data_IF_165612140510
#
_entry.id   IF_165612140510
#
_cell.length_a   1.000
_cell.length_b   1.000
_cell.length_c   1.000
_cell.angle_alpha   90.00
_cell.angle_beta   90.00
_cell.angle_gamma   90.00
#
_symmetry.space_group_name_H-M   'P 1'
#
loop_
_entity.id
_entity.type
_entity.pdbx_description
1 polymer ?
#
# COMPACT_ATOMS: atom_id res chain seq x y z
N UNK A 1 0.08 54.59 -39.60
CA UNK A 1 -0.26 54.25 -38.45
C UNK A 1 -0.34 52.84 -37.72
N UNK A 2 0.87 52.04 -37.93
CA UNK A 2 0.39 50.64 -37.46
C UNK A 2 0.76 50.72 -36.17
N UNK A 3 -0.43 49.50 -35.58
CA UNK A 3 -1.00 49.23 -34.16
C UNK A 3 -0.64 47.86 -33.96
N UNK A 4 0.79 47.85 -33.55
CA UNK A 4 1.05 46.48 -32.95
C UNK A 4 0.77 46.12 -31.44
N UNK A 5 -0.44 45.45 -32.00
CA UNK A 5 -0.75 44.40 -30.93
C UNK A 5 0.46 43.92 -29.99
N UNK A 6 0.78 43.63 -29.26
CA UNK A 6 1.42 42.95 -28.33
C UNK A 6 0.72 41.99 -27.46
N UNK A 7 0.52 41.08 -28.17
CA UNK A 7 0.10 39.81 -27.47
C UNK A 7 1.24 38.77 -26.36
N UNK A 8 0.82 39.75 -24.78
CA UNK A 8 1.45 39.03 -23.70
C UNK A 8 0.83 38.05 -23.47
N UNK A 9 0.88 36.89 -23.84
CA UNK A 9 0.22 35.66 -23.27
C UNK A 9 0.68 35.15 -22.18
N UNK A 10 -0.08 35.42 -20.83
CA UNK A 10 0.79 35.11 -19.61
C UNK A 10 0.65 33.34 -19.69
N UNK A 11 1.86 33.03 -19.42
CA UNK A 11 2.65 31.62 -19.43
C UNK A 11 1.72 31.31 -17.62
N UNK A 12 0.91 31.37 -17.46
CA UNK A 12 0.54 30.92 -16.30
C UNK A 12 0.80 28.73 -16.49
N UNK A 13 1.60 28.56 -15.20
CA UNK A 13 2.44 27.29 -14.84
C UNK A 13 0.85 26.11 -15.39
N UNK A 14 1.32 25.39 -16.21
CA UNK A 14 -0.06 24.02 -16.24
C UNK A 14 0.45 23.38 -14.59
N UNK A 15 -0.74 23.17 -13.90
CA UNK A 15 -0.79 22.04 -12.65
C UNK A 15 -0.14 21.08 -13.26
N UNK A 16 0.92 20.78 -12.67
CA UNK A 16 1.74 19.15 -12.68
C UNK A 16 1.02 17.67 -12.35
N UNK A 17 0.42 17.35 -13.06
CA UNK A 17 0.04 16.23 -12.69
C UNK A 17 0.46 15.66 -11.53
N UNK A 18 -0.40 15.10 -10.85
CA UNK A 18 0.01 14.48 -9.06
C UNK A 18 -0.68 13.40 -8.81
N UNK A 19 -0.54 12.51 -7.77
CA UNK A 19 -1.27 11.26 -7.77
C UNK A 19 -1.13 10.69 -6.35
N UNK A 20 -1.98 11.10 -5.45
CA UNK A 20 -1.68 10.87 -4.12
C UNK A 20 -2.00 8.88 -3.64
N UNK A 21 -1.42 8.70 -3.13
CA UNK A 21 -1.92 7.27 -2.83
C UNK A 21 -1.61 6.81 -1.06
N UNK A 22 -2.10 6.37 -0.51
CA UNK A 22 -2.64 5.52 0.49
C UNK A 22 -1.75 4.04 0.80
N UNK A 23 -1.08 3.76 2.21
CA UNK A 23 -0.93 2.32 2.30
C UNK A 23 -1.71 2.34 4.06
N UNK A 24 -2.26 1.12 3.78
CA UNK A 24 -2.32 0.91 5.23
C UNK A 24 -2.66 -0.81 5.90
N UNK A 25 -1.89 -1.25 6.85
CA UNK A 25 -2.51 -2.62 7.37
C UNK A 25 -3.53 -2.36 8.32
N UNK A 26 -4.43 -2.67 8.10
CA UNK A 26 -5.98 -2.42 8.84
C UNK A 26 -6.13 -3.33 9.72
N UNK A 27 -5.38 -4.41 10.20
CA UNK A 27 -5.35 -5.32 11.26
C UNK A 27 -7.04 -5.62 11.28
N UNK A 28 -7.69 -6.10 10.30
CA UNK A 28 -9.05 -6.62 10.57
C UNK A 28 -9.46 -7.96 10.19
N UNK A 29 -8.29 -9.06 10.12
CA UNK A 29 -8.57 -10.05 9.88
C UNK A 29 -8.58 -11.17 11.04
N UNK A 30 -7.22 -11.29 11.71
CA UNK A 30 -7.14 -12.84 12.71
C UNK A 30 -6.58 -11.72 14.20
N UNK A 31 -6.17 -10.62 14.35
CA UNK A 31 -5.47 -10.26 15.45
C UNK A 31 -6.56 -9.14 16.32
N UNK A 32 -6.97 -10.07 17.55
CA UNK A 32 -8.17 -9.99 18.54
C UNK A 32 -7.71 -8.43 18.79
N UNK A 33 -6.04 -7.75 19.01
CA UNK A 33 -5.92 -6.86 19.86
C UNK A 33 -6.18 -5.25 18.97
N UNK A 34 -6.49 -5.88 17.64
CA UNK A 34 -6.55 -4.45 16.87
C UNK A 34 -8.11 -3.91 17.26
N UNK A 35 -8.44 -2.74 17.19
CA UNK A 35 -9.89 -2.17 17.37
C UNK A 35 -10.79 -2.53 15.99
N UNK A 36 -10.16 -2.81 15.01
CA UNK A 36 -11.15 -2.99 13.73
C UNK A 36 -10.53 -4.98 13.66
N UNK A 37 -10.51 -5.64 14.64
CA UNK A 37 -11.36 -6.93 14.60
C UNK A 37 -12.60 -7.28 14.84
N UNK A 38 -13.33 -7.95 13.97
CA UNK A 38 -14.30 -8.45 14.10
C UNK A 38 -15.22 -7.19 13.11
N UNK A 39 -14.94 -5.82 12.71
CA UNK A 39 -15.26 -4.97 12.37
C UNK A 39 -16.40 -5.16 11.30
N UNK A 40 -17.55 -4.25 11.33
CA UNK A 40 -18.42 -4.99 9.96
C UNK A 40 -17.87 -4.25 8.59
N UNK A 41 -18.29 -4.92 7.81
CA UNK A 41 -17.85 -4.32 6.37
C UNK A 41 -18.02 -2.46 5.69
N UNK A 42 -19.23 -2.06 6.72
CA UNK A 42 -19.67 -0.55 6.92
C UNK A 42 -18.90 0.33 7.51
N UNK A 43 -18.30 -0.40 8.78
CA UNK A 43 -17.44 0.58 9.84
C UNK A 43 -15.72 0.37 9.32
N UNK A 44 -15.18 -0.37 8.30
CA UNK A 44 -14.36 -0.45 7.42
C UNK A 44 -14.32 0.13 6.50
N UNK A 45 -15.52 0.28 5.76
CA UNK A 45 -15.31 1.28 4.51
C UNK A 45 -15.60 2.45 4.93
N UNK A 46 -15.97 3.14 6.40
CA UNK A 46 -16.27 4.17 6.50
C UNK A 46 -15.38 4.80 7.26
N UNK A 47 -14.26 3.92 7.87
CA UNK A 47 -12.99 4.15 8.70
C UNK A 47 -12.01 4.15 7.50
N UNK A 48 -11.55 3.07 6.55
CA UNK A 48 -10.63 3.79 5.19
C UNK A 48 -10.67 4.56 4.54
N UNK A 49 -12.48 4.69 4.20
CA UNK A 49 -12.37 5.62 3.39
C UNK A 49 -12.40 7.04 3.38
N UNK A 50 -13.03 7.68 4.55
CA UNK A 50 -12.75 8.08 5.31
C UNK A 50 -11.04 9.42 5.70
N UNK A 51 -10.48 8.18 5.73
CA UNK A 51 -8.97 8.41 5.70
C UNK A 51 -8.12 8.26 4.59
N UNK A 52 -8.34 7.78 3.48
CA UNK A 52 -8.32 7.83 1.64
C UNK A 52 -8.87 9.60 1.46
N UNK A 53 -9.83 9.81 1.65
CA UNK A 53 -10.65 10.90 1.21
C UNK A 53 -9.94 12.12 2.22
N UNK A 54 -9.47 12.34 3.28
CA UNK A 54 -8.87 13.26 4.34
C UNK A 54 -7.55 13.57 3.44
N UNK A 55 -6.97 13.10 2.34
CA UNK A 55 -5.81 13.11 2.25
C UNK A 55 -5.66 13.16 0.45
N UNK A 56 -7.24 13.00 -0.08
CA UNK A 56 -7.29 12.92 -1.69
C UNK A 56 -6.93 11.74 -2.24
N UNK A 57 -6.86 10.52 -1.38
CA UNK A 57 -5.92 9.21 -1.65
C UNK A 57 -6.92 8.82 -3.11
N UNK A 58 -6.46 8.59 -4.38
CA UNK A 58 -6.84 8.14 -5.45
C UNK A 58 -6.22 6.77 -5.77
N UNK A 59 -5.20 6.38 -5.03
CA UNK A 59 -4.97 4.93 -4.72
C UNK A 59 -4.75 4.32 -3.12
N UNK A 60 -5.28 3.55 -3.52
CA UNK A 60 -5.27 2.95 -1.43
C UNK A 60 -4.85 1.25 -1.59
N UNK A 61 -3.48 1.20 -0.80
CA UNK A 61 -3.18 -0.35 -0.94
C UNK A 61 -3.44 -0.62 0.76
N UNK A 62 -3.86 -2.01 0.54
CA UNK A 62 -4.79 -2.88 2.05
C UNK A 62 -4.23 -3.41 2.25
N UNK A 63 -3.56 -3.62 3.32
CA UNK A 63 -3.61 -5.01 4.30
C UNK A 63 -4.11 -5.90 5.52
N UNK A 64 -4.00 -7.07 5.84
CA UNK A 64 -4.96 -7.71 6.45
C UNK A 64 -6.51 -7.19 6.34
N UNK A 65 -6.86 -6.76 5.27
CA UNK A 65 -8.24 -6.40 5.08
C UNK A 65 -9.15 -7.69 4.57
N UNK A 66 -10.34 -7.55 4.71
CA UNK A 66 -11.39 -8.72 4.67
C UNK A 66 -11.98 -8.63 3.31
N UNK A 67 -11.87 -9.92 2.49
CA UNK A 67 -12.28 -9.81 0.96
C UNK A 67 -13.82 -9.49 0.75
N UNK A 68 -14.69 -9.73 1.98
CA UNK A 68 -16.03 -9.73 2.10
C UNK A 68 -16.57 -8.19 2.27
N UNK A 69 -15.55 -7.15 2.87
CA UNK A 69 -15.38 -6.12 2.73
C UNK A 69 -15.27 -5.03 1.88
N UNK A 70 -15.26 -5.82 0.49
CA UNK A 70 -14.64 -5.05 -0.99
C UNK A 70 -15.47 -4.49 -1.95
N UNK A 71 -17.00 -4.81 -2.09
CA UNK A 71 -17.57 -4.19 -2.62
C UNK A 71 -18.29 -2.70 -1.57
N UNK A 72 -18.38 -3.18 -0.55
CA UNK A 72 -18.70 -2.04 0.40
C UNK A 72 -17.82 -0.90 0.67
N UNK A 73 -16.86 -0.82 0.40
CA UNK A 73 -15.64 -0.09 0.66
C UNK A 73 -15.67 0.75 -0.85
N UNK A 74 -15.62 -0.22 -1.95
CA UNK A 74 -16.01 0.55 -3.44
C UNK A 74 -16.96 1.43 -3.64
N UNK A 75 -18.04 0.65 -3.01
CA UNK A 75 -19.74 1.51 -2.81
C UNK A 75 -19.49 2.85 -2.53
N UNK A 76 -18.65 2.76 -1.32
CA UNK A 76 -18.57 3.84 -0.13
C UNK A 76 -18.26 5.11 -1.01
N UNK A 77 -16.92 4.35 -1.29
CA UNK A 77 -15.64 5.63 -2.63
C UNK A 77 -16.34 6.17 -2.97
N UNK A 78 -17.34 5.77 -4.29
CA UNK A 78 -18.10 6.02 -5.14
C UNK A 78 -18.76 6.98 -4.80
N UNK A 79 -19.60 6.88 -3.61
CA UNK A 79 -21.23 7.73 -3.36
C UNK A 79 -20.14 8.73 -2.63
N UNK A 80 -19.31 8.86 -1.94
CA UNK A 80 -18.56 9.96 -1.49
C UNK A 80 -17.64 11.22 -2.17
N UNK A 81 -17.30 10.49 -3.69
CA UNK A 81 -16.38 11.13 -4.13
C UNK A 81 -17.04 11.63 -5.55
N UNK A 82 -18.20 10.43 -5.75
CA UNK A 82 -18.65 10.66 -7.09
C UNK A 82 -17.82 10.74 -8.71
N UNK A 83 -17.19 9.80 -8.04
CA UNK A 83 -16.25 9.05 -8.91
C UNK A 83 -15.81 7.28 -8.94
N UNK A 84 -16.04 6.45 -10.30
CA UNK A 84 -15.96 5.37 -10.20
C UNK A 84 -14.55 4.95 -9.57
N UNK A 85 -14.93 3.70 -8.56
CA UNK A 85 -13.49 3.14 -7.72
C UNK A 85 -13.48 1.74 -8.35
N UNK A 86 -12.69 1.27 -8.51
CA UNK A 86 -12.70 -0.61 -9.14
C UNK A 86 -11.30 -0.78 -7.66
N UNK A 87 -11.80 -1.92 -6.93
CA UNK A 87 -10.86 -2.55 -5.94
C UNK A 87 -10.13 -4.30 -6.64
N UNK A 88 -9.04 -4.22 -6.91
CA UNK A 88 -8.48 -5.86 -6.77
C UNK A 88 -8.30 -6.22 -5.66
N UNK A 89 -8.42 -7.38 -5.39
CA UNK A 89 -7.98 -8.06 -3.80
C UNK A 89 -7.47 -9.63 -4.13
N UNK A 90 -6.62 -10.13 -3.47
CA UNK A 90 -5.80 -11.35 -3.57
C UNK A 90 -6.60 -11.68 -2.03
N UNK A 91 -7.48 -13.05 -1.98
CA UNK A 91 -7.43 -13.59 -0.50
C UNK A 91 -6.18 -14.12 -0.28
N UNK A 92 -5.47 -14.13 0.95
CA UNK A 92 -4.65 -14.98 1.27
C UNK A 92 -4.94 -17.00 1.30
N UNK A 93 -4.25 -17.41 1.10
CA UNK A 93 -4.43 -18.89 1.36
C UNK A 93 -3.26 -19.64 2.15
N UNK A 94 -3.79 -20.27 2.85
CA UNK A 94 -2.98 -21.75 3.08
C UNK A 94 -2.07 -22.42 2.45
N UNK A 95 -1.24 -23.70 2.89
CA UNK A 95 -0.56 -23.88 2.24
C UNK A 95 -1.19 -25.27 1.18
N UNK A 96 -2.64 -26.01 2.11
CA UNK A 96 -3.06 -26.74 1.33
C UNK A 96 -4.23 -25.66 0.52
N UNK A 97 -4.30 -24.33 0.31
CA UNK A 97 -4.92 -24.20 -0.69
C UNK A 97 -6.56 -23.34 0.12
N UNK A 98 -6.46 -23.24 1.54
CA UNK A 98 -7.98 -23.09 2.01
C UNK A 98 -7.78 -22.18 2.46
N UNK A 99 -8.79 -20.95 2.14
CA UNK A 99 -8.78 -19.61 2.49
C UNK A 99 -8.46 -19.27 4.08
N UNK A 100 -7.30 -18.25 4.27
CA UNK A 100 -6.68 -17.62 5.65
C UNK A 100 -7.96 -17.00 6.04
N UNK A 101 -9.19 -17.41 6.44
CA UNK A 101 -9.94 -16.77 6.76
C UNK A 101 -10.14 -15.52 8.03
N UNK A 102 -11.26 -14.48 7.58
CA UNK A 102 -11.11 -13.64 8.53
C UNK A 102 -11.89 -14.06 9.49
N UNK A 103 -11.88 -13.92 11.07
CA UNK A 103 -12.95 -13.76 11.77
C UNK A 103 -14.18 -13.49 11.24
N UNK A 104 -15.45 -14.20 11.70
CA UNK A 104 -16.51 -13.66 11.43
C UNK A 104 -16.74 -12.05 12.32
N UNK A 105 -17.50 -10.99 11.86
CA UNK A 105 -17.75 -9.83 12.83
C UNK A 105 -19.01 -10.16 13.84
N UNK A 106 -19.20 -9.42 14.74
CA UNK A 106 -19.70 -9.12 15.96
C UNK A 106 -21.32 -10.15 15.74
N UNK A 107 -21.98 -9.18 14.79
CA UNK A 107 -23.12 -10.74 14.42
C UNK A 107 -22.68 -11.70 14.03
N UNK A 108 -21.77 -13.00 13.68
CA UNK A 108 -21.48 -13.68 13.25
C UNK A 108 -21.01 -13.62 11.83
N UNK A 109 -21.32 -12.86 11.07
CA UNK A 109 -21.59 -12.79 9.76
C UNK A 109 -20.16 -13.26 8.96
N UNK A 110 -20.08 -13.84 8.26
CA UNK A 110 -18.43 -14.46 7.60
C UNK A 110 -17.98 -13.05 6.80
N UNK A 111 -16.39 -12.77 6.90
CA UNK A 111 -16.45 -11.44 6.22
C UNK A 111 -15.16 -12.20 5.24
N UNK A 112 -15.11 -13.15 4.19
CA UNK A 112 -14.12 -13.89 3.91
C UNK A 112 -13.01 -13.97 4.09
N UNK A 113 -11.86 -13.86 3.34
CA UNK A 113 -10.41 -14.11 3.53
C UNK A 113 -9.59 -12.80 3.75
N UNK A 114 -8.45 -12.77 4.78
CA UNK A 114 -7.51 -11.87 4.76
C UNK A 114 -6.90 -11.80 3.37
N UNK A 115 -6.48 -10.62 3.08
CA UNK A 115 -6.17 -10.09 2.27
C UNK A 115 -5.19 -9.38 1.84
N UNK A 116 -4.75 -8.94 0.52
CA UNK A 116 -3.99 -7.87 0.00
C UNK A 116 -5.00 -7.17 -1.16
N UNK A 117 -5.24 -5.91 -1.04
CA UNK A 117 -5.91 -4.69 -1.64
C UNK A 117 -5.94 -4.18 -2.55
N UNK A 118 -6.05 -3.56 -3.36
CA UNK A 118 -5.79 -2.48 -4.33
C UNK A 118 -6.91 -1.47 -4.97
N UNK A 119 -7.25 -0.67 -4.17
CA UNK A 119 -8.40 0.04 -4.84
C UNK A 119 -7.82 1.47 -5.42
N UNK A 120 -8.36 1.91 -6.64
CA UNK A 120 -7.95 2.88 -7.51
C UNK A 120 -9.17 3.75 -8.32
N UNK A 121 -9.46 5.28 -7.94
CA UNK A 121 -10.24 5.88 -8.64
C UNK A 121 -9.96 6.07 -10.12
N UNK A 122 -11.28 6.25 -11.07
CA UNK A 122 -11.02 6.41 -12.22
C UNK A 122 -11.26 4.95 -12.72
N UNK A 123 -11.81 5.06 -14.28
CA UNK A 123 -11.63 4.31 -15.17
C UNK A 123 -10.79 3.50 -15.93
N UNK A 124 -10.94 2.13 -16.29
CA UNK A 124 -9.84 1.38 -16.33
C UNK A 124 -8.43 0.57 -16.45
N UNK A 125 -9.17 0.55 -14.77
CA UNK A 125 -7.83 -0.24 -14.45
C UNK A 125 -7.78 -1.35 -14.89
N UNK A 126 -6.37 -2.14 -15.17
CA UNK A 126 -6.27 -3.32 -15.02
C UNK A 126 -5.43 -3.51 -13.69
N UNK A 127 -6.15 -4.81 -13.43
CA UNK A 127 -5.29 -5.78 -11.67
C UNK A 127 -4.62 -7.15 -12.27
N UNK A 128 -3.42 -6.50 -11.83
CA UNK A 128 -3.00 -8.52 -11.78
C UNK A 128 -2.76 -8.64 -10.62
N UNK A 129 -2.69 -9.91 -9.94
CA UNK A 129 -1.88 -10.60 -9.03
C UNK A 129 -0.80 -11.00 -9.43
N UNK A 130 0.55 -10.73 -8.25
CA UNK A 130 1.24 -11.73 -8.57
C UNK A 130 1.82 -12.48 -7.08
N UNK A 131 2.00 -14.21 -7.64
CA UNK A 131 2.54 -14.47 -6.21
C UNK A 131 3.72 -14.14 -6.20
N UNK A 132 4.18 -14.03 -4.44
CA UNK A 132 5.62 -14.39 -4.13
C UNK A 132 6.09 -15.31 -3.74
N UNK A 133 7.64 -15.43 -3.06
CA UNK A 133 7.93 -16.43 -3.04
C UNK A 133 7.50 -16.60 -0.82
N UNK A 134 7.06 -17.47 -0.95
CA UNK A 134 6.83 -17.58 0.61
C UNK A 134 7.47 -19.30 1.16
N UNK A 135 7.24 -18.76 2.75
CA UNK A 135 7.69 -20.18 3.44
C UNK A 135 6.40 -21.10 3.12
N UNK A 136 7.22 -23.00 3.36
CA UNK A 136 6.15 -23.49 2.29
C UNK A 136 5.54 -23.95 3.57
N UNK A 137 4.97 -23.32 4.48
CA UNK A 137 4.47 -23.86 6.05
C UNK A 137 3.68 -23.20 6.33
N UNK A 138 3.41 -22.05 5.71
CA UNK A 138 2.46 -20.46 6.14
C UNK A 138 1.36 -20.15 5.49
N UNK A 139 1.30 -19.09 5.37
CA UNK A 139 0.31 -18.40 4.20
C UNK A 139 0.66 -18.07 3.00
N UNK A 140 0.55 -17.84 2.21
CA UNK A 140 1.26 -17.79 0.92
C UNK A 140 1.09 -15.75 0.85
N UNK A 141 1.91 -15.22 0.20
CA UNK A 141 1.95 -14.27 -0.26
C UNK A 141 1.71 -13.63 -1.39
N UNK A 142 1.40 -12.39 -1.78
CA UNK A 142 1.39 -11.90 -3.54
C UNK A 142 1.53 -10.20 -3.21
N UNK A 143 1.36 -9.89 -4.65
CA UNK A 143 1.33 -8.28 -4.65
C UNK A 143 0.21 -8.11 -5.73
N UNK A 144 -0.20 -7.37 -5.40
CA UNK A 144 -1.68 -6.90 -6.72
C UNK A 144 -1.07 -5.43 -6.79
N UNK A 145 -0.88 -5.46 -8.55
CA UNK A 145 -0.71 -4.44 -9.32
C UNK A 145 -2.02 -3.65 -9.66
N UNK A 146 -2.44 -2.43 -9.85
CA UNK A 146 -3.07 -1.55 -11.08
C UNK A 146 -2.29 -0.91 -11.91
N UNK A 147 -2.65 -1.25 -12.89
CA UNK A 147 -2.26 -0.34 -14.07
C UNK A 147 -3.39 1.01 -14.44
N UNK A 148 -2.61 1.99 -14.40
CA UNK A 148 -2.89 3.52 -14.74
C UNK A 148 -2.85 4.06 -15.98
N UNK A 149 -3.24 3.40 -17.42
CA UNK A 149 -2.47 3.90 -18.59
C UNK A 149 -2.64 5.38 -18.78
N UNK A 150 -3.77 6.14 -18.11
CA UNK A 150 -4.15 7.55 -18.72
C UNK A 150 -2.72 8.48 -18.10
N UNK A 151 -2.23 7.59 -16.70
CA UNK A 151 -1.07 8.45 -15.93
C UNK A 151 -0.02 8.09 -16.32
N UNK A 152 0.46 6.53 -17.19
CA UNK A 152 1.38 5.67 -17.16
C UNK A 152 1.82 5.59 -15.84
N UNK A 153 1.61 4.77 -14.44
CA UNK A 153 1.73 4.73 -13.53
C UNK A 153 1.64 3.46 -13.10
N UNK A 154 2.52 2.42 -13.17
CA UNK A 154 2.02 1.07 -11.84
C UNK A 154 2.05 1.00 -10.57
N UNK A 155 0.87 0.74 -9.96
CA UNK A 155 0.69 0.59 -8.87
C UNK A 155 0.81 -0.58 -8.18
N UNK A 156 1.52 -0.96 -7.20
CA UNK A 156 1.95 -2.38 -6.48
C UNK A 156 1.25 -2.27 -4.90
N UNK A 157 0.49 -2.67 -4.60
CA UNK A 157 0.48 -3.12 -3.11
C UNK A 157 0.78 -4.62 -2.55
N UNK A 158 1.72 -4.64 -1.50
CA UNK A 158 1.61 -6.21 -1.07
C UNK A 158 1.96 -6.27 0.22
N UNK A 159 1.92 -7.56 1.15
CA UNK A 159 1.72 -7.62 2.61
C UNK A 159 2.95 -8.86 2.52
N UNK A 160 4.23 -8.67 3.13
CA UNK A 160 5.23 -9.66 3.41
C UNK A 160 5.43 -10.17 4.42
N UNK A 161 5.69 -11.64 4.47
CA UNK A 161 6.15 -12.54 5.18
C UNK A 161 6.49 -11.37 6.77
N UNK A 162 6.06 -11.72 7.79
CA UNK A 162 6.33 -10.83 9.05
C UNK A 162 7.46 -10.85 10.35
N UNK A 163 8.43 -12.30 9.77
CA UNK A 163 9.74 -12.51 9.95
C UNK A 163 9.53 -12.98 11.71
N UNK A 164 8.45 -13.63 12.11
CA UNK A 164 7.66 -14.32 13.40
C UNK A 164 8.39 -15.68 13.26
N UNK A 165 8.48 -16.18 14.25
CA UNK A 165 9.41 -17.79 14.73
C UNK A 165 7.92 -18.90 13.73
N UNK A 166 6.84 -18.40 13.39
CA UNK A 166 5.70 -19.56 12.79
C UNK A 166 5.93 -18.65 10.58
N UNK A 167 6.71 -17.18 10.64
CA UNK A 167 6.71 -16.53 9.31
C UNK A 167 8.18 -16.28 9.07
N UNK A 168 8.71 -16.87 8.17
CA UNK A 168 10.00 -16.78 7.51
C UNK A 168 11.20 -16.47 8.89
N UNK A 169 10.84 -17.70 9.60
CA UNK A 169 11.93 -17.51 10.76
C UNK A 169 13.30 -18.03 10.34
N UNK A 170 14.01 -18.68 9.53
CA UNK A 170 15.20 -18.75 8.79
C UNK A 170 15.83 -18.23 8.76
N UNK A 171 17.21 -18.38 9.63
CA UNK A 171 18.63 -16.90 9.42
C UNK A 171 18.76 -16.21 8.43
N UNK A 172 18.46 -14.72 8.53
CA UNK A 172 18.56 -14.16 7.07
C UNK A 172 17.42 -13.32 7.01
N UNK A 173 16.40 -13.80 7.36
CA UNK A 173 14.91 -13.55 6.58
C UNK A 173 14.90 -13.92 5.12
N UNK A 174 14.94 -14.98 5.31
CA UNK A 174 15.16 -15.19 2.81
C UNK A 174 13.71 -14.94 2.45
N UNK A 175 13.04 -15.17 3.03
CA UNK A 175 12.13 -15.10 2.29
C UNK A 175 11.41 -13.72 1.95
N UNK A 176 11.32 -12.73 3.14
CA UNK A 176 11.25 -11.94 3.08
C UNK A 176 12.36 -10.94 1.53
N UNK A 177 12.91 -11.27 1.62
CA UNK A 177 14.36 -10.57 1.23
C UNK A 177 14.03 -11.64 -0.52
N UNK A 178 13.71 -12.58 -0.51
CA UNK A 178 13.18 -13.13 -2.07
C UNK A 178 12.08 -12.14 -2.65
N UNK A 179 11.10 -12.03 -1.59
CA UNK A 179 10.18 -11.15 -1.95
C UNK A 179 10.66 -9.40 -2.24
N UNK A 180 10.81 -9.05 -1.73
CA UNK A 180 11.06 -7.61 -1.82
C UNK A 180 12.18 -7.66 -3.40
N UNK A 181 13.09 -8.76 -3.85
CA UNK A 181 13.58 -8.96 -4.84
C UNK A 181 13.45 -8.97 -5.74
N UNK A 182 11.86 -10.02 -5.60
CA UNK A 182 10.36 -10.11 -6.62
C UNK A 182 9.30 -8.92 -6.80
N UNK A 183 9.18 -8.31 -5.66
CA UNK A 183 8.50 -7.19 -5.97
C UNK A 183 9.21 -5.97 -6.70
N UNK A 184 10.65 -5.53 -6.48
CA UNK A 184 11.15 -4.86 -7.57
C UNK A 184 10.72 -5.37 -8.97
N UNK A 185 11.14 -6.10 -9.55
CA UNK A 185 10.74 -6.77 -10.16
C UNK A 185 9.46 -6.96 -11.18
N UNK A 186 8.43 -6.39 -10.57
CA UNK A 186 6.92 -6.77 -10.85
C UNK A 186 6.53 -5.75 -10.58
N UNK A 187 7.58 -4.69 -9.76
CA UNK A 187 6.65 -3.23 -10.12
C UNK A 187 7.31 -2.19 -11.08
N UNK A 188 8.86 -2.54 -11.63
CA UNK A 188 8.80 -2.11 -13.20
C UNK A 188 8.19 -2.62 -13.94
N UNK A 189 7.59 -1.54 -14.55
CA UNK A 189 6.40 -1.78 -15.80
C UNK A 189 7.62 -0.70 -16.76
N UNK A 190 7.79 -1.29 -18.05
CA UNK A 190 8.10 -0.59 -19.24
C UNK A 190 7.25 0.70 -19.76
N UNK A 191 7.66 2.11 -19.32
CA UNK A 191 6.79 2.96 -19.66
C UNK A 191 5.99 3.53 -18.42
N UNK A 192 6.05 3.24 -17.52
CA UNK A 192 4.86 3.26 -16.48
C UNK A 192 6.27 4.09 -15.40
N UNK A 193 5.49 5.06 -14.33
CA UNK A 193 6.34 4.94 -13.25
C UNK A 193 5.67 3.95 -12.24
N UNK A 194 6.73 3.61 -11.75
CA UNK A 194 5.48 2.72 -10.20
C UNK A 194 5.77 3.33 -8.90
N UNK A 195 4.71 3.53 -8.56
CA UNK A 195 4.67 3.60 -6.48
C UNK A 195 3.91 2.16 -6.62
N UNK A 196 4.89 1.57 -5.10
CA UNK A 196 4.60 0.42 -4.53
C UNK A 196 5.04 0.54 -3.40
N UNK A 197 4.23 -0.18 -2.29
CA UNK A 197 4.03 -0.55 -0.98
C UNK A 197 3.44 -1.27 -0.67
N UNK A 198 2.96 -0.67 0.87
CA UNK A 198 2.40 -1.75 1.57
C UNK A 198 3.21 -2.08 3.56
N UNK A 199 2.66 -2.97 3.69
CA UNK A 199 3.34 -3.93 5.15
C UNK A 199 4.57 -4.86 4.57
N UNK A 200 5.74 -3.97 4.30
CA UNK A 200 7.05 -4.98 4.29
C UNK A 200 7.40 -5.62 5.26
N UNK A 201 7.07 -5.65 6.56
CA UNK A 201 7.51 -6.31 7.37
C UNK A 201 8.66 -6.81 7.70
N UNK A 202 9.80 -5.38 7.18
CA UNK A 202 11.24 -5.22 7.48
C UNK A 202 11.31 -3.60 7.84
N UNK A 203 12.38 -3.67 8.79
CA UNK A 203 13.05 -2.32 9.12
C UNK A 203 13.82 -1.50 7.93
N UNK A 204 13.79 0.07 8.13
CA UNK A 204 14.52 0.56 7.54
C UNK A 204 15.71 0.63 7.60
N UNK A 205 16.40 0.73 6.73
CA UNK A 205 18.18 0.19 6.47
C UNK A 205 19.34 0.65 7.28
N UNK A 206 18.90 2.38 7.59
CA UNK A 206 19.61 3.35 8.89
C UNK A 206 18.94 3.04 10.12
N UNK A 207 18.18 2.03 10.47
CA UNK A 207 17.38 2.04 11.95
C UNK A 207 18.03 1.00 12.59
N UNK A 208 18.01 1.31 14.15
CA UNK A 208 18.91 0.59 15.21
C UNK A 208 18.17 -0.56 15.30
N UNK A 209 16.92 -1.06 14.94
CA UNK A 209 15.96 -2.09 15.16
C UNK A 209 15.90 -2.79 14.36
N UNK A 210 15.40 -4.26 14.31
CA UNK A 210 15.28 -5.87 13.37
C UNK A 210 16.17 -5.83 12.71
N UNK A 211 16.48 -7.14 12.09
CA UNK A 211 17.16 -7.82 11.54
C UNK A 211 18.20 -7.28 10.85
N UNK A 212 19.38 -7.65 11.06
CA UNK A 212 20.37 -6.73 9.53
C UNK A 212 19.91 -7.03 8.84
N UNK A 213 19.74 -8.31 8.64
CA UNK A 213 19.47 -9.54 7.02
C UNK A 213 18.20 -8.54 6.58
N UNK A 214 17.38 -8.04 7.22
CA UNK A 214 15.61 -7.44 7.04
C UNK A 214 16.15 -5.85 6.59
N UNK A 215 16.85 -5.52 7.19
CA UNK A 215 17.49 -4.13 6.61
C UNK A 215 18.64 -3.65 5.34
N UNK A 216 18.99 -5.22 5.33
CA UNK A 216 19.61 -4.81 4.18
C UNK A 216 18.78 -5.11 3.03
N UNK A 217 17.48 -6.21 2.99
CA UNK A 217 17.30 -6.68 2.28
C UNK A 217 16.24 -5.37 1.47
N UNK A 218 15.72 -4.68 2.27
CA UNK A 218 14.66 -3.20 1.59
C UNK A 218 15.85 -1.99 1.33
N UNK A 219 17.20 -2.30 1.51
CA UNK A 219 17.95 -0.92 0.55
C UNK A 219 18.11 -0.94 -0.62
N UNK A 220 17.96 -2.18 -1.62
CA UNK A 220 17.84 -1.81 -3.27
C UNK A 220 16.50 -0.93 -3.24
N UNK A 221 15.53 -1.11 -2.89
CA UNK A 221 14.04 -0.10 -3.04
C UNK A 221 14.54 1.34 -2.94
N UNK A 222 15.66 1.65 -1.69
CA UNK A 222 16.01 3.39 -1.46
C UNK A 222 16.68 3.37 -2.53
N UNK A 223 17.76 2.48 -3.26
CA UNK A 223 18.70 3.20 -4.59
C UNK A 223 17.88 3.18 -5.40
N UNK A 224 16.48 3.11 -5.77
CA UNK A 224 15.90 2.72 -6.97
C UNK A 224 14.90 4.17 -7.02
N UNK A 225 14.53 4.49 -5.59
CA UNK A 225 13.21 4.77 -5.65
C UNK A 225 13.63 5.76 -4.50
N UNK A 226 12.81 6.42 -3.65
CA UNK A 226 12.31 7.41 -2.76
C UNK A 226 11.38 6.67 -2.03
N UNK A 227 11.56 6.81 -0.62
CA UNK A 227 10.48 6.35 0.41
C UNK A 227 9.75 7.83 0.67
N UNK A 228 8.52 7.47 1.22
CA UNK A 228 7.72 8.31 1.90
C UNK A 228 8.06 8.77 3.53
N UNK A 229 8.92 9.72 4.09
CA UNK A 229 9.44 10.57 4.82
C UNK A 229 10.33 9.93 4.69
N UNK A 230 11.55 9.60 4.07
CA UNK A 230 12.60 9.74 3.84
C UNK A 230 13.17 11.30 3.35
N UNK A 231 14.10 11.61 4.60
CA UNK A 231 14.52 13.15 4.60
C UNK A 231 16.02 12.73 4.17
N UNK A 232 16.78 13.56 3.33
CA UNK A 232 17.70 13.74 2.88
C UNK A 232 18.26 12.10 2.24
N UNK A 233 19.52 11.76 3.11
CA UNK A 233 20.32 10.63 2.79
C UNK A 233 19.89 9.50 3.66
N UNK A 234 19.04 9.71 5.02
CA UNK A 234 18.62 9.18 5.88
C UNK A 234 17.30 8.23 5.45
N UNK A 235 17.46 7.32 5.72
CA UNK A 235 16.67 5.86 5.28
C UNK A 235 15.83 5.08 6.60
N UNK A 236 15.47 5.69 7.61
CA UNK A 236 14.57 5.55 8.87
C UNK A 236 13.07 6.06 8.64
N UNK A 237 12.92 6.63 8.04
CA UNK A 237 11.55 7.53 8.01
C UNK A 237 10.63 7.35 9.28
N UNK A 238 9.38 7.39 9.24
CA UNK A 238 8.27 7.66 10.41
C UNK A 238 7.87 6.36 10.38
N UNK A 239 7.78 6.15 12.00
CA UNK A 239 7.12 4.61 12.38
C UNK A 239 5.86 4.37 12.00
N UNK A 240 5.37 3.27 11.65
CA UNK A 240 3.95 2.89 11.71
C UNK A 240 3.75 2.01 12.07
N UNK A 241 3.95 1.41 13.04
CA UNK A 241 3.65 0.74 14.15
C UNK A 241 4.55 0.17 15.16
N UNK A 242 4.04 0.80 16.63
CA UNK A 242 4.97 0.76 17.96
C UNK A 242 6.04 0.79 17.63
N UNK A 243 6.18 1.94 17.14
CA UNK A 243 7.49 2.60 16.93
C UNK A 243 8.55 2.81 16.26
N UNK A 244 7.99 1.14 15.22
CA UNK A 244 8.70 0.56 14.15
C UNK A 244 7.97 1.21 13.00
N UNK A 245 8.91 1.05 11.45
CA UNK A 245 8.54 1.50 10.50
C UNK A 245 8.33 0.14 10.10
N UNK A 246 7.41 -0.47 9.48
CA UNK A 246 7.42 -1.45 8.58
C UNK A 246 6.45 -1.37 7.14
N UNK A 247 5.63 -0.08 7.49
CA UNK A 247 4.74 -0.04 6.13
C UNK A 247 5.75 1.32 5.28
N UNK A 248 5.49 1.19 3.78
CA UNK A 248 6.27 1.88 2.95
C UNK A 248 5.62 2.50 1.78
N UNK A 249 5.75 3.16 1.45
CA UNK A 249 5.48 3.84 0.26
C UNK A 249 6.39 4.54 -0.63
N UNK A 250 7.05 3.66 -1.70
CA UNK A 250 8.64 3.97 -2.48
C UNK A 250 7.62 4.46 -4.04
N UNK A 251 8.54 6.00 -4.75
CA UNK A 251 8.02 6.31 -5.65
C UNK A 251 9.41 6.58 -6.17
N UNK A 252 9.35 7.24 -7.66
CA UNK A 252 10.68 7.64 -8.35
C UNK A 252 11.24 8.52 -7.50
N UNK A 253 12.78 8.53 -7.76
CA UNK A 253 13.40 9.76 -7.02
C UNK A 253 13.38 10.98 -7.57
N UNK A 254 12.95 11.78 -6.57
CA UNK A 254 12.67 13.37 -6.76
C UNK A 254 11.08 13.57 -7.41
N UNK A 255 10.03 12.85 -7.77
CA UNK A 255 8.63 12.36 -7.91
C UNK A 255 7.77 12.82 -6.39
N UNK A 256 8.36 12.38 -5.47
CA UNK A 256 7.85 12.89 -3.53
C UNK A 256 7.33 13.85 -3.54
N UNK A 257 6.37 14.83 -3.65
CA UNK A 257 5.60 16.03 -3.34
C UNK A 257 5.33 16.38 -1.60
N UNK A 258 4.76 15.40 -0.95
CA UNK A 258 4.27 15.20 0.18
C UNK A 258 4.16 14.39 0.41
N UNK A 259 4.65 13.55 1.95
CA UNK A 259 4.38 12.58 2.90
C UNK A 259 3.68 12.72 3.98
N UNK A 260 3.08 11.77 4.36
CA UNK A 260 2.49 12.01 6.14
C UNK A 260 2.14 10.37 6.60
N UNK A 261 2.52 10.42 8.00
CA UNK A 261 2.11 9.31 8.49
C UNK A 261 0.92 9.21 9.47
N UNK A 262 -0.19 8.86 9.58
CA UNK A 262 -1.26 9.37 10.35
C UNK A 262 -1.22 8.66 11.98
N UNK A 263 -0.04 8.61 12.64
CA UNK A 263 0.64 8.76 13.73
C UNK A 263 -0.89 8.81 14.67
N UNK A 264 -1.75 9.27 15.07
CA UNK A 264 -3.11 9.28 16.09
C UNK A 264 -3.83 8.07 15.90
N UNK A 265 -4.02 7.78 14.42
CA UNK A 265 -4.88 6.81 14.17
C UNK A 265 -4.70 5.67 15.28
N UNK A 266 -5.45 4.94 15.75
CA UNK A 266 -5.23 3.89 17.23
C UNK A 266 -6.41 2.61 16.43
N UNK A 267 -7.01 3.09 15.74
CA UNK A 267 -8.12 1.63 14.61
C UNK A 267 -7.30 0.42 14.77
N UNK A 268 -5.99 0.56 14.10
CA UNK A 268 -5.02 -0.58 13.44
C UNK A 268 -3.64 -0.45 14.66
N UNK A 269 -3.23 -1.90 14.40
CA UNK A 269 -1.74 -1.19 15.34
C UNK A 269 -0.80 -0.23 14.13
N UNK A 270 -1.12 -1.02 13.09
CA UNK A 270 -0.54 -0.24 11.91
C UNK A 270 -1.02 1.58 12.01
N UNK A 271 -0.30 2.56 10.91
CA UNK A 271 -0.37 3.99 11.12
C UNK A 271 -0.66 4.36 9.65
N UNK A 272 -1.97 4.43 8.98
CA UNK A 272 -1.86 4.75 7.65
C UNK A 272 -0.48 5.82 7.04
N UNK A 273 -0.09 5.57 6.20
CA UNK A 273 1.00 6.31 5.22
C UNK A 273 0.13 6.48 4.27
N UNK A 274 0.80 7.70 3.98
CA UNK A 274 0.14 8.84 2.40
C UNK A 274 1.06 9.58 1.71
N UNK A 275 1.37 9.31 0.86
CA UNK A 275 2.68 9.71 -0.38
C UNK A 275 1.41 10.72 -1.70
N UNK A 276 1.75 11.75 -1.74
CA UNK A 276 1.66 12.67 -3.08
C UNK A 276 3.16 12.75 -4.23
N UNK A 277 3.04 12.30 -4.75
CA UNK A 277 3.46 12.37 -6.38
C UNK A 277 3.13 13.36 -6.98
N UNK A 278 3.77 13.96 -8.45
CA UNK A 278 3.74 14.33 -9.20
C UNK A 278 4.65 13.28 -10.26
N UNK A 279 4.28 13.55 -11.40
CA UNK A 279 3.64 12.55 -12.81
C UNK A 279 4.32 12.84 -13.31
#
# INVERSE_FOLDING_TARGET
MGHVLLLLASMLPVPQASLAVMTWNVCTGTNSDCRLYRASAVELAGHIGGRALARRAEVIFLQEFCTGATGTLELWLEQRTGRRWTIGSWGLTGQDGEPYACHPDLLGRPRGAQSIAVAVAGDAVAFETHALPAPPWYVKRAAVCADLPARRVRACGTHLSAGTPYDDHQPGAPYRTKQLQRLLEISAKPGYRSVVGGDLNVSPPDSGYGSAAGRRAVAPFYRLYQECDQRGVRRTGGWTREGKKLDYLFAPKGSVRRCHVERGVTLSDHKPAHIEVTL
#
